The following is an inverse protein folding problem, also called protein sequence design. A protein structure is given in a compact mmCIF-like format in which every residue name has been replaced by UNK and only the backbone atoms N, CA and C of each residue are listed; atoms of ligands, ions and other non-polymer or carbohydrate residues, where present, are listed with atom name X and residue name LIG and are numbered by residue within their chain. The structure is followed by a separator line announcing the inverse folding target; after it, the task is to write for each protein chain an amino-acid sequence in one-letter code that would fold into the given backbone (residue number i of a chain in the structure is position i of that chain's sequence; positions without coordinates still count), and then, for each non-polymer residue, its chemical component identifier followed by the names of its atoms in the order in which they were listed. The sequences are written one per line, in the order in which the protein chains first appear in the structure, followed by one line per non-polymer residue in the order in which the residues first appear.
data_IF_197257361611
#
_entry.id   IF_197257361611
#
_cell.length_a   1.000
_cell.length_b   1.000
_cell.length_c   1.000
_cell.angle_alpha   90.00
_cell.angle_beta   90.00
_cell.angle_gamma   90.00
#
_symmetry.space_group_name_H-M   'P 1'
#
loop_
_entity.id
_entity.type
_entity.pdbx_description
1 polymer ?
#
# COMPACT_ATOMS: atom_id res chain seq x y z
N UNK A 1 -18.90 23.46 -27.66
CA UNK A 1 -19.25 22.61 -25.96
C UNK A 1 -18.58 21.78 -26.31
N UNK A 2 -17.31 20.84 -26.21
CA UNK A 2 -16.58 19.93 -26.74
C UNK A 2 -16.93 18.58 -25.83
N UNK A 3 -17.06 17.72 -26.17
CA UNK A 3 -16.67 16.39 -25.28
C UNK A 3 -15.57 16.55 -24.11
N UNK A 4 -14.74 17.23 -23.92
CA UNK A 4 -13.79 17.30 -23.22
C UNK A 4 -13.89 18.11 -22.40
N UNK A 5 -14.96 19.32 -22.80
CA UNK A 5 -15.46 20.30 -21.64
C UNK A 5 -16.27 19.58 -20.64
N UNK A 6 -17.08 18.18 -21.18
CA UNK A 6 -17.79 17.91 -20.47
C UNK A 6 -17.18 16.37 -19.61
N UNK A 7 -15.89 15.98 -20.01
CA UNK A 7 -15.55 15.16 -19.15
C UNK A 7 -14.51 15.98 -17.99
N UNK A 8 -13.89 17.38 -18.34
CA UNK A 8 -13.50 17.93 -17.32
C UNK A 8 -14.60 18.09 -16.25
N UNK A 9 -16.02 18.73 -17.37
CA UNK A 9 -16.73 19.43 -16.12
C UNK A 9 -17.18 18.25 -15.02
N UNK A 10 -17.50 16.79 -15.37
CA UNK A 10 -17.58 15.82 -14.89
C UNK A 10 -16.51 15.59 -13.19
N UNK A 11 -15.13 15.82 -13.87
CA UNK A 11 -13.72 15.51 -12.88
C UNK A 11 -13.89 17.00 -11.85
N UNK A 12 -14.10 18.08 -12.25
CA UNK A 12 -14.62 19.44 -11.42
C UNK A 12 -15.66 19.12 -10.49
N UNK A 13 -16.69 18.60 -11.42
CA UNK A 13 -18.57 18.57 -10.71
C UNK A 13 -18.18 17.53 -9.29
N UNK A 14 -17.53 16.05 -9.78
CA UNK A 14 -17.21 15.23 -8.78
C UNK A 14 -16.10 15.12 -7.83
N UNK A 15 -14.98 16.33 -8.08
CA UNK A 15 -13.97 16.58 -6.79
C UNK A 15 -14.84 17.66 -6.23
N UNK A 16 -15.61 18.57 -6.52
CA UNK A 16 -16.76 19.46 -5.45
C UNK A 16 -17.49 18.38 -4.88
N UNK A 17 -18.65 18.08 -5.34
CA UNK A 17 -19.16 16.85 -4.13
C UNK A 17 -18.78 15.32 -4.25
N UNK A 18 -17.15 15.01 -3.77
CA UNK A 18 -16.50 14.10 -2.90
C UNK A 18 -15.75 14.75 -1.87
N UNK A 19 -15.43 15.76 -1.70
CA UNK A 19 -14.98 16.33 -0.58
C UNK A 19 -15.52 15.99 0.50
N UNK A 20 -16.86 15.89 0.80
CA UNK A 20 -17.58 15.85 2.00
C UNK A 20 -17.53 14.28 2.10
N UNK A 21 -17.96 13.04 1.30
CA UNK A 21 -18.23 11.60 2.05
C UNK A 21 -17.34 10.24 1.46
N UNK A 22 -15.75 10.73 0.93
CA UNK A 22 -15.19 9.44 0.41
C UNK A 22 -14.36 9.08 1.46
N UNK A 23 -14.09 7.75 1.93
CA UNK A 23 -13.37 7.52 2.53
C UNK A 23 -12.05 7.02 2.58
N UNK A 24 -11.00 7.08 1.15
CA UNK A 24 -9.94 6.86 0.70
C UNK A 24 -9.78 7.74 -0.65
N UNK A 25 -8.83 8.11 -0.82
CA UNK A 25 -8.72 9.34 -1.93
C UNK A 25 -7.68 8.40 -2.74
N UNK A 26 -6.85 7.53 -2.32
CA UNK A 26 -6.09 6.46 -3.45
C UNK A 26 -6.87 5.93 -4.30
N UNK A 27 -8.33 5.36 -4.03
CA UNK A 27 -9.45 4.90 -4.58
C UNK A 27 -10.17 5.61 -5.70
N UNK A 28 -10.34 6.74 -5.62
CA UNK A 28 -10.73 7.77 -6.56
C UNK A 28 -10.00 8.15 -7.40
N UNK A 29 -8.61 8.40 -6.89
CA UNK A 29 -7.70 8.67 -8.13
C UNK A 29 -6.95 7.39 -9.58
N UNK A 30 -7.11 5.89 -8.41
CA UNK A 30 -7.34 4.86 -9.41
C UNK A 30 -8.30 4.58 -10.01
N UNK A 31 -9.50 4.76 -9.89
CA UNK A 31 -10.76 5.17 -10.66
C UNK A 31 -10.51 5.80 -11.82
N UNK A 32 -10.35 7.13 -11.44
CA UNK A 32 -10.32 8.20 -12.54
C UNK A 32 -9.26 7.94 -13.59
N UNK A 33 -8.36 7.09 -13.38
CA UNK A 33 -7.06 7.13 -14.33
C UNK A 33 -7.99 5.88 -14.96
N UNK A 34 -8.58 4.33 -14.17
CA UNK A 34 -8.86 3.24 -15.18
C UNK A 34 -10.07 3.84 -16.14
N UNK A 35 -10.86 4.93 -15.70
CA UNK A 35 -12.22 5.37 -16.78
C UNK A 35 -11.33 6.04 -17.38
N UNK A 36 -10.45 6.99 -17.82
CA UNK A 36 -9.60 7.26 -18.67
C UNK A 36 -9.08 6.44 -19.65
N UNK A 37 -8.55 5.61 -19.00
CA UNK A 37 -8.29 4.63 -19.78
C UNK A 37 -9.19 3.47 -20.97
N UNK A 38 -10.19 3.33 -20.41
CA UNK A 38 -11.39 2.73 -20.68
C UNK A 38 -11.72 4.00 -21.87
N UNK A 39 -12.27 4.77 -21.35
CA UNK A 39 -12.16 5.94 -22.82
C UNK A 39 -11.20 6.33 -23.83
N UNK A 40 -10.23 6.11 -23.67
CA UNK A 40 -9.03 6.03 -24.45
C UNK A 40 -8.75 4.90 -25.48
N UNK A 41 -9.95 3.42 -25.03
CA UNK A 41 -9.85 2.33 -25.96
C UNK A 41 -11.41 2.32 -27.03
N UNK A 42 -12.00 3.18 -26.43
CA UNK A 42 -13.19 3.66 -27.31
C UNK A 42 -12.89 4.68 -28.12
N UNK A 43 -11.93 5.47 -27.70
CA UNK A 43 -11.66 6.66 -28.29
C UNK A 43 -10.74 6.33 -29.97
N UNK A 44 -9.45 5.23 -29.39
CA UNK A 44 -9.13 4.02 -30.48
C UNK A 44 -9.95 3.25 -31.15
N UNK A 45 -11.28 2.66 -30.97
CA UNK A 45 -12.34 2.09 -31.77
C UNK A 45 -12.37 2.99 -32.59
N UNK A 46 -12.79 4.27 -32.23
CA UNK A 46 -14.22 5.26 -32.94
C UNK A 46 -13.00 5.95 -33.97
N UNK A 47 -11.75 6.01 -34.02
CA UNK A 47 -10.38 6.51 -34.54
C UNK A 47 -10.49 5.47 -35.23
N UNK A 48 -10.42 3.92 -35.53
CA UNK A 48 -9.65 2.73 -36.13
C UNK A 48 -11.28 3.00 -37.59
N UNK A 49 -12.64 2.89 -36.67
CA UNK A 49 -13.67 3.15 -37.66
C UNK A 49 -13.80 4.00 -38.85
N UNK A 50 -13.01 5.52 -38.29
CA UNK A 50 -12.96 6.73 -38.92
C UNK A 50 -12.07 6.25 -40.25
N UNK A 51 -10.87 5.36 -39.96
CA UNK A 51 -9.85 5.09 -40.77
C UNK A 51 -9.98 4.49 -41.78
N UNK A 52 -11.16 3.13 -41.17
CA UNK A 52 -12.06 2.16 -41.98
C UNK A 52 -12.54 2.81 -43.25
N UNK A 53 -13.57 3.68 -42.58
CA UNK A 53 -14.50 4.24 -43.53
C UNK A 53 -13.71 4.93 -44.22
N UNK A 54 -12.80 5.78 -44.23
CA UNK A 54 -11.87 6.70 -45.07
C UNK A 54 -11.41 5.47 -46.17
N UNK A 55 -10.41 4.39 -45.67
CA UNK A 55 -10.18 3.82 -46.57
C UNK A 55 -11.19 3.05 -47.85
N UNK A 56 -12.27 2.71 -47.13
CA UNK A 56 -13.41 1.92 -48.39
C UNK A 56 -13.68 3.40 -49.10
N UNK A 57 -13.89 4.37 -48.81
CA UNK A 57 -14.23 5.82 -49.63
C UNK A 57 -13.09 5.98 -50.75
N UNK A 58 -11.47 5.29 -50.36
CA UNK A 58 -10.37 5.32 -51.23
C UNK A 58 -11.17 4.44 -52.32
N UNK A 59 -10.86 2.94 -51.96
CA UNK A 59 -11.24 1.81 -52.71
C UNK A 59 -12.46 2.52 -53.85
N UNK A 60 -13.05 2.84 -53.39
CA UNK A 60 -14.41 3.38 -54.48
C UNK A 60 -13.85 4.43 -55.14
N UNK A 61 -13.31 5.49 -54.66
CA UNK A 61 -13.09 6.79 -55.51
C UNK A 61 -11.79 5.38 -56.73
N UNK A 62 -11.13 5.34 -56.48
CA UNK A 62 -9.58 4.53 -56.95
C UNK A 62 -10.95 3.13 -57.97
N UNK A 63 -11.88 2.91 -57.74
CA UNK A 63 -12.65 1.84 -58.39
C UNK A 63 -13.65 2.82 -59.28
N UNK A 64 -13.71 3.80 -59.35
CA UNK A 64 -14.40 4.62 -60.04
C UNK A 64 -13.45 5.27 -60.92
N UNK A 65 -12.27 5.37 -60.91
CA UNK A 65 -11.19 6.28 -61.58
C UNK A 65 -10.81 5.14 -62.48
N UNK A 66 -10.52 4.06 -62.24
CA UNK A 66 -10.24 2.60 -63.10
C UNK A 66 -11.40 2.24 -64.07
N UNK A 67 -12.94 2.56 -63.80
CA UNK A 67 -14.00 2.29 -64.64
C UNK A 67 -14.25 3.43 -65.63
N UNK A 68 -13.61 4.49 -65.16
CA UNK A 68 -13.37 5.40 -66.20
C UNK A 68 -12.58 5.29 -67.26
N UNK A 69 -11.73 5.01 -66.86
CA UNK A 69 -10.39 4.91 -67.89
C UNK A 69 -10.20 4.19 -68.63
N UNK A 70 -11.00 2.72 -68.71
CA UNK A 70 -11.74 1.47 -69.16
C UNK A 70 -12.64 2.08 -69.83
N UNK A 71 -13.88 2.76 -69.62
CA UNK A 71 -14.98 3.75 -70.74
C UNK A 71 -13.63 4.40 -71.51
N UNK A 72 -13.39 4.72 -71.25
CA UNK A 72 -12.17 5.46 -72.12
C UNK A 72 -11.34 5.00 -73.34
N UNK A 73 -10.98 3.98 -72.97
CA UNK A 73 -10.07 2.93 -73.88
C UNK A 73 -11.50 2.12 -74.47
N UNK A 74 -12.73 1.81 -74.11
CA UNK A 74 -13.70 1.59 -74.97
C UNK A 74 -14.39 2.55 -76.21
N UNK A 75 -13.92 3.95 -75.54
CA UNK A 75 -14.18 4.89 -76.65
C UNK A 75 -13.63 5.10 -77.64
N UNK A 76 -12.59 5.02 -77.38
CA UNK A 76 -10.99 5.43 -78.49
C UNK A 76 -11.23 3.65 -79.38
N UNK A 77 -11.40 3.00 -78.77
CA UNK A 77 -11.85 1.48 -79.94
C UNK A 77 -12.87 1.87 -80.68
N UNK A 78 -14.19 1.90 -79.94
CA UNK A 78 -15.31 2.39 -81.07
C UNK A 78 -14.72 3.10 -82.17
N UNK A 79 -14.41 4.79 -81.80
CA UNK A 79 -13.89 6.10 -82.79
C UNK A 79 -12.90 5.04 -83.65
N UNK A 80 -11.83 4.68 -83.59
CA UNK A 80 -10.95 3.68 -83.92
C UNK A 80 -11.58 2.88 -85.12
N UNK A 81 -12.77 2.31 -85.33
CA UNK A 81 -13.95 1.69 -85.49
C UNK A 81 -14.81 1.91 -86.66
N UNK A 82 -14.56 3.22 -86.59
CA UNK A 82 -15.88 4.39 -87.32
C UNK A 82 -17.14 4.26 -86.71
N UNK A 83 -17.35 3.66 -85.03
CA UNK A 83 -18.90 3.72 -84.76
C UNK A 83 -18.68 5.10 -83.65
N UNK A 84 -18.90 6.01 -84.17
CA UNK A 84 -19.00 7.40 -83.38
C UNK A 84 -20.61 7.07 -82.31
N UNK A 85 -21.73 6.56 -82.51
CA UNK A 85 -22.75 6.52 -81.67
C UNK A 85 -21.95 5.74 -80.10
N UNK A 86 -21.68 4.54 -80.58
CA UNK A 86 -21.05 3.38 -79.63
C UNK A 86 -19.71 4.67 -78.42
N UNK A 87 -19.05 5.34 -79.82
CA UNK A 87 -18.13 5.96 -78.70
C UNK A 87 -18.73 6.86 -78.31
N UNK A 88 -19.96 7.56 -78.16
CA UNK A 88 -20.35 8.83 -77.42
C UNK A 88 -21.00 7.85 -76.35
N UNK A 89 -21.82 6.77 -76.45
CA UNK A 89 -22.35 5.81 -75.53
C UNK A 89 -21.50 5.73 -74.02
N UNK A 90 -19.68 5.20 -74.53
CA UNK A 90 -19.31 5.29 -74.07
C UNK A 90 -18.74 6.72 -72.89
N UNK A 91 -18.40 7.48 -73.91
CA UNK A 91 -18.16 8.64 -73.11
C UNK A 91 -19.05 9.49 -72.17
N UNK A 92 -20.27 9.14 -72.07
CA UNK A 92 -21.66 9.49 -71.26
C UNK A 92 -21.31 8.55 -69.93
N UNK A 93 -21.04 7.11 -70.17
CA UNK A 93 -20.75 6.46 -68.68
C UNK A 93 -19.49 6.75 -68.25
N UNK A 94 -18.69 6.86 -69.56
CA UNK A 94 -17.31 7.54 -68.57
C UNK A 94 -17.76 8.77 -68.05
N UNK A 95 -18.29 9.33 -68.01
CA UNK A 95 -18.43 10.67 -67.44
C UNK A 95 -19.16 10.94 -66.02
N UNK A 96 -19.76 9.48 -65.58
CA UNK A 96 -20.71 9.35 -64.90
C UNK A 96 -19.32 8.98 -63.80
N UNK A 97 -19.22 7.90 -64.61
CA UNK A 97 -17.45 7.24 -63.39
C UNK A 97 -16.96 8.60 -62.99
N UNK A 98 -16.31 9.69 -64.07
CA UNK A 98 -15.90 10.62 -63.27
C UNK A 98 -16.50 11.56 -62.42
N UNK A 99 -17.45 11.77 -62.71
CA UNK A 99 -18.22 12.43 -61.64
C UNK A 99 -18.54 12.11 -60.09
N UNK A 100 -18.57 10.39 -60.26
CA UNK A 100 -18.81 9.72 -58.77
C UNK A 100 -16.66 9.67 -58.34
N UNK A 101 -15.99 9.20 -59.03
CA UNK A 101 -14.56 9.60 -58.33
C UNK A 101 -14.56 10.65 -57.86
N UNK A 102 -14.89 12.22 -58.36
CA UNK A 102 -14.51 13.28 -57.69
C UNK A 102 -15.26 13.58 -57.06
N UNK A 103 -16.66 13.54 -56.44
CA UNK A 103 -17.73 13.36 -54.97
C UNK A 103 -16.56 12.00 -54.39
N UNK A 104 -16.21 11.32 -54.65
CA UNK A 104 -15.35 10.43 -53.57
C UNK A 104 -13.97 10.95 -53.07
N UNK A 105 -13.03 11.51 -53.99
CA UNK A 105 -12.08 12.43 -53.77
C UNK A 105 -12.52 13.85 -52.58
N UNK A 106 -13.78 14.37 -53.04
CA UNK A 106 -13.99 15.53 -52.39
C UNK A 106 -14.29 15.11 -50.53
N UNK A 107 -15.09 13.75 -50.56
CA UNK A 107 -15.55 13.36 -49.26
C UNK A 107 -14.47 12.69 -48.86
N UNK A 108 -13.03 12.01 -49.46
CA UNK A 108 -11.87 11.68 -48.74
C UNK A 108 -11.07 13.11 -48.01
N UNK A 109 -11.56 14.09 -48.81
CA UNK A 109 -10.74 15.40 -48.14
C UNK A 109 -11.21 15.88 -46.50
N UNK A 110 -12.57 15.79 -46.46
CA UNK A 110 -13.15 15.92 -45.75
C UNK A 110 -13.00 15.02 -44.65
N UNK A 111 -13.14 13.47 -45.25
CA UNK A 111 -12.96 12.50 -44.30
C UNK A 111 -11.14 12.83 -43.38
N UNK A 112 -10.51 13.04 -44.36
CA UNK A 112 -9.33 13.14 -43.66
C UNK A 112 -8.77 14.09 -43.17
N UNK A 113 -9.48 15.29 -42.82
CA UNK A 113 -9.09 16.27 -42.06
C UNK A 113 -9.61 15.65 -40.65
N UNK A 114 -11.00 15.30 -40.52
CA UNK A 114 -11.83 14.62 -39.51
C UNK A 114 -10.26 13.56 -38.73
N UNK A 115 -10.02 12.65 -39.81
CA UNK A 115 -9.31 11.15 -39.08
C UNK A 115 -8.01 12.17 -38.86
N UNK A 116 -7.73 12.96 -39.09
CA UNK A 116 -6.29 13.64 -38.14
C UNK A 116 -6.16 14.13 -37.30
N UNK A 117 -8.22 15.10 -36.98
CA UNK A 117 -7.85 15.58 -35.54
C UNK A 117 -8.27 15.00 -34.62
N UNK A 118 -9.30 13.47 -35.20
CA UNK A 118 -9.31 12.49 -33.71
C UNK A 118 -7.94 11.41 -33.94
N UNK A 119 -6.82 11.71 -34.73
CA UNK A 119 -5.38 11.18 -34.63
C UNK A 119 -5.03 12.17 -33.59
N UNK A 120 -4.84 13.28 -33.43
CA UNK A 120 -4.31 14.34 -32.47
C UNK A 120 -4.96 14.63 -30.99
N UNK A 121 -6.18 14.34 -31.15
CA UNK A 121 -6.98 14.66 -29.97
C UNK A 121 -6.46 13.35 -28.89
N UNK A 122 -6.30 11.86 -29.76
CA UNK A 122 -6.06 10.58 -29.21
C UNK A 122 -4.82 10.28 -28.57
N UNK A 123 -3.83 11.06 -29.64
CA UNK A 123 -2.64 11.23 -28.80
C UNK A 123 -2.23 12.56 -27.63
N UNK A 124 -3.12 13.60 -27.85
CA UNK A 124 -3.31 14.29 -26.52
C UNK A 124 -3.40 13.74 -25.62
N UNK A 125 -4.96 12.74 -25.54
CA UNK A 125 -5.40 11.86 -24.45
C UNK A 125 -4.52 11.12 -24.09
N UNK A 126 -3.86 10.58 -24.55
CA UNK A 126 -2.81 9.76 -24.37
C UNK A 126 -1.75 10.48 -23.40
N UNK A 127 -1.17 11.49 -23.70
CA UNK A 127 0.22 11.83 -23.23
C UNK A 127 -1.04 13.02 -21.83
N UNK A 128 -1.87 12.72 -21.71
CA UNK A 128 -2.73 13.77 -20.15
C UNK A 128 -2.98 12.30 -19.03
N UNK A 129 -3.35 11.08 -19.72
CA UNK A 129 -3.48 9.62 -19.25
C UNK A 129 -1.86 9.61 -18.24
N UNK A 130 -0.97 9.74 -19.14
CA UNK A 130 0.36 9.35 -18.41
C UNK A 130 0.38 10.35 -17.72
N UNK A 131 0.55 11.73 -17.80
CA UNK A 131 0.74 12.66 -16.60
C UNK A 131 -0.35 12.10 -15.47
N UNK A 132 -1.60 11.87 -15.64
CA UNK A 132 -2.34 11.15 -14.77
C UNK A 132 -1.93 10.20 -13.65
N UNK A 133 -1.90 9.35 -14.41
CA UNK A 133 -1.00 8.48 -13.71
C UNK A 133 0.05 8.89 -12.95
N UNK A 134 1.10 9.48 -13.14
CA UNK A 134 2.06 10.22 -12.30
C UNK A 134 1.84 10.86 -11.42
N UNK A 135 0.87 11.93 -11.17
CA UNK A 135 0.24 12.82 -10.61
C UNK A 135 -0.68 11.43 -9.52
N UNK A 136 -1.81 11.08 -9.60
CA UNK A 136 -2.03 9.69 -9.17
C UNK A 136 -0.88 8.98 -8.00
N UNK A 137 0.34 8.41 -8.59
CA UNK A 137 1.07 7.82 -7.84
C UNK A 137 2.33 8.66 -6.50
N UNK A 138 2.26 10.23 -6.90
CA UNK A 138 2.67 10.94 -6.33
C UNK A 138 1.59 11.84 -5.36
N UNK A 139 0.39 11.71 -5.47
CA UNK A 139 -0.75 11.79 -4.57
C UNK A 139 -0.91 11.05 -3.53
N UNK A 140 -0.74 9.34 -4.08
CA UNK A 140 -1.16 8.15 -3.03
C UNK A 140 0.53 8.27 -2.56
N UNK A 141 1.37 8.86 -2.91
CA UNK A 141 2.60 8.39 -1.79
C UNK A 141 3.00 9.77 -0.95
N UNK A 142 1.83 10.61 -1.43
CA UNK A 142 1.91 11.95 -0.46
C UNK A 142 0.97 11.18 0.95
N UNK A 143 -0.28 11.09 0.44
CA UNK A 143 -1.30 10.52 1.63
C UNK A 143 -0.58 9.58 2.42
N UNK A 144 0.05 8.38 1.90
CA UNK A 144 0.86 7.16 2.84
C UNK A 144 1.59 8.33 4.22
N UNK A 145 2.56 9.30 3.44
CA UNK A 145 3.31 10.06 4.31
C UNK A 145 2.88 10.19 5.23
N UNK A 146 1.41 11.28 4.65
CA UNK A 146 0.72 12.46 5.74
C UNK A 146 -0.09 11.26 6.60
N UNK A 147 -0.45 10.17 6.23
CA UNK A 147 -1.02 9.07 7.03
C UNK A 147 0.07 8.43 8.15
N UNK A 148 0.62 8.01 7.37
CA UNK A 148 2.16 7.38 8.77
C UNK A 148 2.26 8.92 9.35
N UNK A 149 2.51 9.73 8.95
CA UNK A 149 3.17 11.13 10.34
C UNK A 149 1.56 11.62 11.11
N UNK A 150 0.75 11.61 10.73
CA UNK A 150 -0.37 11.45 11.34
C UNK A 150 -0.74 10.16 12.33
N UNK A 151 -0.15 9.11 12.20
CA UNK A 151 -0.43 7.83 13.38
C UNK A 151 0.92 8.30 14.01
N UNK A 152 1.83 8.66 13.77
CA UNK A 152 3.17 8.72 14.31
C UNK A 152 2.86 9.82 15.84
N UNK A 153 2.48 11.25 15.15
CA UNK A 153 1.75 11.97 16.15
C UNK A 153 0.67 11.50 17.09
N UNK A 154 0.19 10.71 16.82
CA UNK A 154 -1.29 10.34 17.71
C UNK A 154 -0.53 9.48 18.67
N UNK A 155 0.70 8.42 18.31
CA UNK A 155 1.51 7.66 19.09
C UNK A 155 2.31 8.35 20.49
N UNK A 156 2.71 9.00 19.43
CA UNK A 156 3.82 10.53 20.47
C UNK A 156 2.87 11.27 21.31
N UNK A 157 1.47 11.39 21.12
CA UNK A 157 0.54 12.38 22.13
C UNK A 157 0.29 10.74 23.29
N UNK A 158 0.09 10.12 22.82
CA UNK A 158 -0.13 8.92 23.46
C UNK A 158 0.96 8.29 24.62
N UNK A 159 1.78 8.64 24.24
CA UNK A 159 3.27 7.96 24.79
C UNK A 159 3.42 9.89 25.51
N UNK A 160 3.61 10.84 25.23
CA UNK A 160 3.46 11.77 25.51
C UNK A 160 2.71 12.77 26.27
N UNK A 161 3.63 13.37 27.73
CA UNK A 161 2.39 13.88 28.75
C UNK A 161 1.89 13.09 29.71
N UNK A 162 2.11 12.36 30.37
CA UNK A 162 1.42 11.68 31.47
C UNK A 162 2.17 9.97 31.81
N UNK A 163 1.39 9.28 31.12
CA UNK A 163 1.85 8.07 31.10
C UNK A 163 3.21 7.19 31.55
N UNK A 164 4.26 7.15 30.38
CA UNK A 164 5.84 6.92 31.53
C UNK A 164 6.28 7.68 32.34
N UNK A 165 6.29 8.85 32.10
CA UNK A 165 6.83 9.51 33.28
C UNK A 165 6.44 9.36 34.86
N UNK A 166 4.29 9.53 35.16
CA UNK A 166 4.17 8.99 36.07
C UNK A 166 4.32 7.47 36.35
N UNK A 167 4.85 6.47 35.34
CA UNK A 167 5.09 5.37 35.54
C UNK A 167 6.51 5.26 36.44
N UNK A 168 7.25 5.67 35.98
CA UNK A 168 8.76 5.60 36.48
C UNK A 168 8.44 6.54 37.97
N UNK A 169 7.93 7.75 37.80
CA UNK A 169 7.80 8.31 39.14
C UNK A 169 7.02 7.34 40.38
N UNK A 170 6.00 6.84 39.92
CA UNK A 170 5.52 5.69 41.17
C UNK A 170 6.19 4.74 41.18
N UNK A 171 6.97 4.47 40.54
CA UNK A 171 8.08 2.97 41.17
C UNK A 171 8.93 3.71 41.57
N UNK A 172 9.13 5.17 41.49
CA UNK A 172 10.69 5.55 42.25
C UNK A 172 9.94 5.71 43.80
N UNK A 173 8.73 5.99 43.83
CA UNK A 173 8.04 5.89 45.66
C UNK A 173 7.82 4.99 46.11
N UNK A 174 7.86 3.28 45.38
CA UNK A 174 7.10 2.38 45.85
C UNK A 174 8.74 1.69 46.26
N UNK A 175 10.11 2.13 45.47
CA UNK A 175 11.20 1.72 45.72
C UNK A 175 11.43 2.76 47.40
N UNK A 176 11.28 3.79 47.39
CA UNK A 176 11.47 4.91 48.65
C UNK A 176 10.28 3.85 49.89
N UNK A 177 9.55 3.43 49.10
CA UNK A 177 8.54 2.73 50.64
C UNK A 177 9.39 1.79 51.07
N UNK A 178 9.54 0.89 50.10
CA UNK A 178 10.40 -0.35 50.46
C UNK A 178 11.82 -0.01 51.31
N UNK A 179 12.60 1.03 51.12
CA UNK A 179 13.41 1.35 51.97
C UNK A 179 13.11 1.69 52.93
N UNK A 180 12.47 2.41 53.42
CA UNK A 180 11.63 2.65 54.30
C UNK A 180 11.50 1.95 55.50
N UNK A 181 10.51 0.88 54.77
CA UNK A 181 10.16 -0.04 55.37
C UNK A 181 11.26 -1.00 55.93
N UNK A 182 12.31 -1.24 54.94
CA UNK A 182 13.62 -2.26 55.08
C UNK A 182 14.40 -1.39 56.84
N UNK A 183 15.10 -0.29 56.56
CA UNK A 183 15.46 0.71 57.68
C UNK A 183 14.10 0.36 58.83
N UNK A 184 13.24 0.54 59.01
CA UNK A 184 12.03 0.85 60.04
C UNK A 184 12.20 -0.85 60.23
N UNK A 185 12.37 -2.13 59.87
CA UNK A 185 12.22 -2.87 60.33
C UNK A 185 13.71 -3.56 60.74
N UNK A 186 14.89 -2.77 59.86
CA UNK A 186 16.07 -2.90 60.86
C UNK A 186 16.46 -2.02 62.00
N UNK A 187 15.40 -1.47 62.49
CA UNK A 187 15.57 -0.68 63.76
C UNK A 187 14.45 -1.62 65.07
N UNK A 188 13.54 -1.58 64.44
CA UNK A 188 13.13 -3.01 65.05
C UNK A 188 13.76 -4.48 65.19
N UNK A 189 14.12 -4.76 64.43
CA UNK A 189 15.24 -5.65 64.90
C UNK A 189 16.32 -5.30 66.03
N UNK A 190 16.86 -4.17 65.75
CA UNK A 190 17.82 -3.90 66.51
C UNK A 190 17.32 -3.73 68.19
N UNK A 191 16.01 -3.38 68.37
CA UNK A 191 15.03 -3.53 69.54
C UNK A 191 14.83 -4.84 70.27
N UNK A 192 14.94 -6.08 69.15
CA UNK A 192 14.63 -7.17 69.34
C UNK A 192 15.42 -8.15 69.90
N UNK A 193 16.70 -8.02 69.72
CA UNK A 193 18.06 -8.53 69.63
C UNK A 193 18.90 -8.31 71.42
N UNK A 194 18.79 -7.01 71.24
CA UNK A 194 19.29 -6.58 72.53
C UNK A 194 18.05 -7.10 73.79
N UNK A 195 16.81 -7.15 73.96
CA UNK A 195 15.50 -7.63 74.82
C UNK A 195 16.12 -9.25 75.02
N UNK A 196 16.84 -10.07 73.63
CA UNK A 196 17.13 -11.29 73.86
C UNK A 196 18.38 -11.65 74.42
N UNK A 197 19.11 -10.41 74.94
CA UNK A 197 20.52 -11.18 75.60
C UNK A 197 20.10 -10.54 76.96
N UNK A 198 19.24 -9.62 77.43
CA UNK A 198 18.96 -9.41 78.87
C UNK A 198 18.39 -10.59 79.24
N UNK A 199 17.10 -11.30 78.25
CA UNK A 199 16.71 -12.78 78.90
C UNK A 199 17.46 -13.76 79.29
N UNK A 200 18.62 -13.92 78.68
CA UNK A 200 19.61 -14.84 78.90
C UNK A 200 20.62 -14.90 79.93
N UNK A 201 20.39 -13.70 80.81
CA UNK A 201 21.25 -13.04 81.94
C UNK A 201 20.68 -12.82 83.69
N UNK A 202 19.70 -13.67 83.70
CA UNK A 202 19.42 -14.23 85.29
C UNK A 202 18.61 -15.01 85.88
N UNK A 203 19.23 -15.95 86.44
CA UNK A 203 19.05 -16.61 87.54
C UNK A 203 18.10 -18.22 87.74
N UNK A 204 18.32 -18.84 87.58
CA UNK A 204 17.68 -20.13 87.99
C UNK A 204 18.36 -21.33 87.85
N UNK A 205 19.89 -21.21 87.90
CA UNK A 205 20.53 -23.10 86.95
C UNK A 205 21.02 -23.23 88.81
N UNK A 206 20.41 -23.51 90.25
CA UNK A 206 21.42 -23.57 90.89
C UNK A 206 20.29 -24.06 92.32
N UNK A 207 18.96 -24.01 92.23
CA UNK A 207 17.68 -24.43 92.81
C UNK A 207 16.86 -25.31 92.77
N UNK A 208 16.86 -25.42 91.38
CA UNK A 208 16.35 -26.54 90.80
C UNK A 208 16.94 -28.09 90.82
N UNK A 209 18.26 -27.49 90.13
CA UNK A 209 19.06 -28.93 90.01
C UNK A 209 19.40 -29.71 91.19
N UNK A 210 19.52 -28.92 92.63
CA UNK A 210 19.93 -29.57 94.23
C UNK A 210 18.41 -30.31 94.47
N UNK A 211 17.02 -30.02 94.15
CA UNK A 211 15.64 -30.48 94.32
C UNK A 211 16.46 -32.10 93.06
N UNK A 212 16.60 -32.03 92.39
CA UNK A 212 16.70 -33.38 90.99
C UNK A 212 17.21 -33.91 91.76
N UNK A 213 18.73 -33.95 92.21
CA UNK A 213 19.62 -34.51 93.29
C UNK A 213 18.71 -35.16 94.54
N UNK A 214 17.77 -36.46 94.12
CA UNK A 214 17.26 -37.31 94.96
C UNK A 214 16.40 -38.81 94.59
N UNK A 215 15.59 -37.87 92.88
CA UNK A 215 14.53 -39.05 92.43
C UNK A 215 14.78 -40.06 91.80
N UNK A 216 15.74 -39.99 90.97
CA UNK A 216 16.55 -41.10 89.48
C UNK A 216 17.87 -41.69 90.09
N UNK A 217 18.35 -42.23 91.06
CA UNK A 217 19.14 -43.53 90.69
C UNK A 217 18.52 -44.21 89.59
N UNK A 218 19.47 -45.23 88.90
CA UNK A 218 19.50 -46.12 88.03
C UNK A 218 18.90 -46.25 86.55
N UNK A 219 20.61 -46.64 86.02
CA UNK A 219 20.46 -46.80 84.22
C UNK A 219 19.84 -45.58 83.07
N UNK A 220 21.36 -45.47 82.58
CA UNK A 220 22.65 -46.06 82.40
C UNK A 220 23.01 -45.70 80.94
N UNK A 221 24.15 -45.13 80.92
CA UNK A 221 25.16 -45.32 79.00
C UNK A 221 24.90 -44.22 78.34
N UNK A 222 25.54 -43.17 78.21
CA UNK A 222 25.85 -42.70 77.15
C UNK A 222 26.94 -43.52 76.29
N UNK A 223 27.54 -43.45 74.99
CA UNK A 223 27.33 -42.26 74.35
C UNK A 223 27.50 -42.65 72.68
N UNK A 224 27.85 -41.56 71.87
CA UNK A 224 29.08 -40.87 71.14
C UNK A 224 28.79 -40.60 69.66
N UNK A 225 28.62 -39.58 69.19
CA UNK A 225 29.67 -38.36 68.34
C UNK A 225 29.98 -39.27 66.92
N UNK A 226 29.73 -38.45 65.83
CA UNK A 226 30.34 -38.18 64.62
C UNK A 226 31.53 -39.03 64.11
N UNK A 227 31.54 -38.97 62.84
CA UNK A 227 31.92 -38.27 62.12
C UNK A 227 31.83 -37.81 60.26
N UNK A 228 31.97 -36.61 60.06
CA UNK A 228 32.39 -36.25 58.50
C UNK A 228 33.20 -37.05 57.73
N UNK A 229 32.82 -37.69 57.08
CA UNK A 229 33.53 -38.54 55.42
C UNK A 229 32.27 -38.54 54.43
N UNK A 230 32.79 -39.28 53.10
CA UNK A 230 33.72 -38.63 52.24
C UNK A 230 33.72 -37.59 50.89
N UNK A 231 34.35 -37.98 50.29
CA UNK A 231 33.90 -37.46 48.39
C UNK A 231 33.15 -36.53 48.42
N UNK A 232 34.21 -35.12 49.00
CA UNK A 232 35.13 -34.06 48.53
C UNK A 232 36.43 -34.73 47.70
N UNK A 233 36.31 -35.95 48.18
CA UNK A 233 37.14 -37.08 47.13
C UNK A 233 36.52 -37.20 45.63
N UNK A 234 35.39 -37.41 45.59
CA UNK A 234 34.40 -37.15 44.07
C UNK A 234 34.89 -36.22 43.49
N UNK A 235 34.59 -35.15 43.84
CA UNK A 235 34.63 -33.90 42.76
C UNK A 235 36.33 -33.93 42.45
N UNK A 236 37.44 -34.33 42.87
CA UNK A 236 38.54 -34.38 42.85
C UNK A 236 38.91 -35.16 41.62
N UNK A 237 38.22 -36.54 41.56
CA UNK A 237 38.41 -37.29 40.41
C UNK A 237 37.88 -37.46 38.72
N UNK A 238 36.57 -36.40 39.14
CA UNK A 238 35.65 -35.70 38.00
C UNK A 238 36.21 -34.92 36.67
N UNK A 239 37.53 -33.82 37.66
CA UNK A 239 37.78 -32.57 37.19
C UNK A 239 39.37 -33.02 36.16
N UNK A 240 39.66 -34.26 36.99
CA UNK A 240 40.79 -34.45 36.13
C UNK A 240 40.83 -36.01 34.62
N UNK A 241 39.22 -35.43 34.70
CA UNK A 241 39.11 -36.57 33.12
C UNK A 241 38.34 -35.80 32.16
N UNK A 242 38.40 -34.22 31.77
CA UNK A 242 37.87 -33.37 31.10
C UNK A 242 39.21 -32.43 30.54
N UNK A 243 40.44 -32.54 30.60
CA UNK A 243 41.25 -32.42 30.02
C UNK A 243 42.24 -33.38 29.14
#
# INVERSE_FOLDING_TARGET
MGLFDRIWRVIRANLNDLVGKMEDPEKILEQTVLDMQNDLIQLRQAVAQAIATQKRTERQASQARTNSEEWYRRAQLALQKGDENLAREALARRKSYVETASAMEAQLSQQGAIVTQLKQNMMKLESKISEAKTKKDMYIARARSAKASEQLNEMLNRVGTGSAMNAFERMEDKVLQLEARSEAMAELSGDSLEKRFEALGQGDEIDAELAAMKGQINQGALPQSQPVDPELEKLRSEIRRSM
#
